data_IF_977771797706
#
_entry.id   IF_977771797706
#
_cell.length_a   1.000
_cell.length_b   1.000
_cell.length_c   1.000
_cell.angle_alpha   90.00
_cell.angle_beta   90.00
_cell.angle_gamma   90.00
#
_symmetry.space_group_name_H-M   'P 1'
#
loop_
_entity.id
_entity.type
_entity.pdbx_description
1 polymer ?
#
# COMPACT_ATOMS: atom_id res chain seq x y z
N UNK A 1 -27.99 17.05 6.96
CA UNK A 1 -28.39 16.30 5.60
C UNK A 1 -29.05 17.47 5.00
N UNK A 2 -28.96 17.20 3.87
CA UNK A 2 -29.64 17.86 2.85
C UNK A 2 -31.51 17.29 2.02
N UNK A 3 -31.20 16.08 2.35
CA UNK A 3 -32.74 15.25 1.84
C UNK A 3 -32.80 14.11 2.95
N UNK A 4 -33.14 14.44 4.42
CA UNK A 4 -33.04 13.15 5.63
C UNK A 4 -33.77 11.88 5.28
N UNK A 5 -34.65 12.49 4.52
CA UNK A 5 -35.68 11.09 4.63
C UNK A 5 -34.98 9.55 3.14
N UNK A 6 -33.98 10.26 2.41
CA UNK A 6 -33.43 9.59 1.67
C UNK A 6 -31.88 9.11 2.47
N UNK A 7 -31.91 9.20 3.51
CA UNK A 7 -30.49 8.83 4.06
C UNK A 7 -31.05 7.31 5.22
N UNK A 8 -30.59 6.29 5.16
CA UNK A 8 -30.34 4.95 5.60
C UNK A 8 -29.19 4.82 6.68
N UNK A 9 -29.44 4.56 7.76
CA UNK A 9 -28.47 5.01 9.06
C UNK A 9 -28.98 3.52 9.70
N UNK A 10 -27.79 2.34 9.71
CA UNK A 10 -28.12 1.70 10.52
C UNK A 10 -27.76 1.28 12.10
N UNK A 11 -28.62 0.81 12.78
CA UNK A 11 -28.85 0.67 14.05
C UNK A 11 -27.42 0.44 14.97
N UNK A 12 -26.12 -0.67 14.41
CA UNK A 12 -24.94 -0.12 14.76
C UNK A 12 -24.20 1.02 14.57
N UNK A 13 -24.64 2.56 13.87
CA UNK A 13 -23.59 3.05 14.12
C UNK A 13 -23.89 4.01 14.82
N UNK A 14 -22.85 4.38 15.82
CA UNK A 14 -22.79 5.17 16.68
C UNK A 14 -22.70 6.88 16.26
N UNK A 15 -23.87 7.71 16.61
CA UNK A 15 -24.24 8.91 15.66
C UNK A 15 -23.03 9.98 16.29
N UNK A 16 -22.54 9.77 17.54
CA UNK A 16 -21.53 10.37 17.92
C UNK A 16 -20.47 10.99 17.17
N UNK A 17 -20.28 9.78 16.71
CA UNK A 17 -19.36 9.47 15.59
C UNK A 17 -19.42 10.19 13.87
N UNK A 18 -20.40 11.27 14.24
CA UNK A 18 -20.96 11.73 13.28
C UNK A 18 -21.12 13.28 13.34
N UNK A 19 -19.85 13.94 12.71
CA UNK A 19 -19.70 15.65 13.18
C UNK A 19 -20.70 16.14 12.47
N UNK A 20 -21.25 16.85 13.48
CA UNK A 20 -22.55 18.03 12.75
C UNK A 20 -22.24 18.89 11.92
N UNK A 21 -21.07 19.34 11.44
CA UNK A 21 -20.41 20.09 10.51
C UNK A 21 -20.11 19.54 9.26
N UNK A 22 -20.70 17.64 9.05
CA UNK A 22 -20.85 17.33 7.48
C UNK A 22 -22.04 17.01 6.40
N UNK A 23 -21.77 17.24 5.36
CA UNK A 23 -22.82 17.56 4.40
C UNK A 23 -23.45 15.92 3.92
N UNK A 24 -24.21 15.22 4.31
CA UNK A 24 -24.58 14.25 3.59
C UNK A 24 -25.50 15.03 2.24
N UNK A 25 -25.43 14.75 1.39
CA UNK A 25 -26.34 15.38 0.03
C UNK A 25 -27.92 14.57 -0.30
N UNK A 26 -27.94 13.29 0.46
CA UNK A 26 -28.80 12.41 -0.12
C UNK A 26 -28.98 11.31 -0.48
N UNK A 27 -29.41 9.94 -0.49
CA UNK A 27 -29.13 8.96 -1.22
C UNK A 27 -28.41 8.19 -0.52
N UNK A 28 -28.49 8.18 0.40
CA UNK A 28 -26.66 7.92 1.71
C UNK A 28 -26.89 6.45 2.55
N UNK A 29 -26.54 5.61 1.81
CA UNK A 29 -26.29 4.48 3.17
C UNK A 29 -25.08 4.31 3.72
N UNK A 30 -25.39 4.43 5.24
CA UNK A 30 -24.59 4.49 6.18
C UNK A 30 -24.01 3.24 7.64
N UNK A 31 -23.18 2.31 6.92
CA UNK A 31 -23.46 1.00 8.03
C UNK A 31 -22.05 1.25 9.19
N UNK A 32 -22.37 -0.03 9.86
CA UNK A 32 -21.10 -0.74 10.45
C UNK A 32 -20.67 0.23 11.71
N UNK A 33 -20.79 -0.92 12.78
CA UNK A 33 -19.97 0.02 14.44
C UNK A 33 -18.61 0.91 14.32
N UNK A 34 -17.97 0.58 13.29
CA UNK A 34 -16.16 1.62 13.03
C UNK A 34 -16.42 2.70 12.01
N UNK A 35 -17.80 2.83 11.97
CA UNK A 35 -18.15 4.29 11.10
C UNK A 35 -17.45 5.66 11.90
N UNK A 36 -16.72 6.48 10.94
CA UNK A 36 -16.81 7.81 11.41
C UNK A 36 -16.43 8.44 10.69
N UNK A 37 -17.01 10.00 10.85
CA UNK A 37 -17.69 11.51 10.16
C UNK A 37 -16.73 12.26 10.71
N UNK A 38 -15.56 12.55 10.45
CA UNK A 38 -15.26 13.93 10.88
C UNK A 38 -15.62 15.12 10.40
N UNK A 39 -15.17 16.58 11.01
CA UNK A 39 -16.08 17.56 10.74
C UNK A 39 -15.53 17.91 8.98
N UNK A 40 -16.54 18.52 8.57
CA UNK A 40 -16.54 18.97 7.04
C UNK A 40 -16.62 18.30 5.93
N UNK A 41 -16.92 16.64 6.45
CA UNK A 41 -17.02 15.75 5.10
C UNK A 41 -17.83 15.56 4.85
N UNK A 42 -18.06 15.89 3.00
CA UNK A 42 -19.04 15.75 2.09
C UNK A 42 -19.09 14.40 1.71
N UNK A 43 -20.35 13.93 1.87
CA UNK A 43 -21.25 12.43 1.34
C UNK A 43 -21.99 12.92 -0.18
N UNK A 44 -22.05 11.87 -1.18
CA UNK A 44 -23.12 11.98 -2.12
C UNK A 44 -23.16 13.07 -2.92
N UNK A 45 -22.23 14.14 -2.87
CA UNK A 45 -22.18 15.27 -3.92
C UNK A 45 -22.63 14.92 -5.51
N UNK A 46 -22.08 14.13 -6.37
CA UNK A 46 -21.66 13.69 -7.72
C UNK A 46 -23.25 12.29 -7.35
N UNK A 47 -23.62 12.10 -6.23
CA UNK A 47 -24.68 10.42 -6.70
C UNK A 47 -24.48 9.89 -5.18
N UNK A 48 -25.30 8.75 -5.50
CA UNK A 48 -26.07 8.20 -4.11
C UNK A 48 -24.42 7.20 -3.64
N UNK A 49 -24.48 7.24 -2.54
CA UNK A 49 -22.95 6.37 -1.71
C UNK A 49 -23.47 6.00 -0.50
N UNK A 50 -22.92 4.24 -0.46
CA UNK A 50 -22.78 3.84 0.57
C UNK A 50 -21.22 3.59 1.03
N UNK A 51 -21.73 3.01 2.73
CA UNK A 51 -20.37 3.56 3.52
C UNK A 51 -20.55 2.23 4.63
N UNK A 52 -19.49 1.47 4.37
CA UNK A 52 -19.97 0.55 5.18
C UNK A 52 -18.28 0.30 6.28
N UNK A 53 -18.14 0.91 7.85
CA UNK A 53 -17.11 0.55 8.62
C UNK A 53 -16.03 1.58 7.78
N UNK A 54 -16.13 2.78 6.96
CA UNK A 54 -15.05 3.55 6.54
C UNK A 54 -14.89 4.75 8.10
N UNK A 55 -13.63 5.21 8.00
CA UNK A 55 -13.30 6.08 8.52
C UNK A 55 -12.71 7.50 8.14
N UNK A 56 -13.24 8.59 8.13
CA UNK A 56 -13.10 9.82 7.75
C UNK A 56 -12.66 11.06 7.67
N UNK A 57 -11.60 11.88 7.46
CA UNK A 57 -11.13 12.39 8.78
C UNK A 57 -10.98 13.93 7.96
N UNK A 58 -11.59 15.28 8.36
CA UNK A 58 -11.58 16.26 8.06
C UNK A 58 -11.52 16.16 6.80
N UNK A 59 -12.83 17.36 6.11
CA UNK A 59 -12.55 17.92 5.01
C UNK A 59 -12.90 16.85 3.74
N UNK A 60 -12.75 15.06 4.08
CA UNK A 60 -12.84 14.33 2.90
C UNK A 60 -13.99 14.69 2.42
N UNK A 61 -14.03 14.15 1.20
CA UNK A 61 -15.34 14.51 -0.21
C UNK A 61 -15.16 13.02 -1.05
N UNK A 62 -16.79 12.07 -0.50
CA UNK A 62 -16.79 10.88 -1.00
C UNK A 62 -18.06 11.57 -1.95
N UNK A 63 -17.58 11.62 -3.18
CA UNK A 63 -18.56 11.83 -4.00
C UNK A 63 -19.88 11.38 -4.62
N UNK A 64 -19.71 9.82 -4.54
CA UNK A 64 -20.94 8.84 -5.23
C UNK A 64 -19.91 7.38 -4.73
N UNK A 65 -20.82 6.29 -5.01
CA UNK A 65 -20.25 5.07 -5.18
C UNK A 65 -20.55 4.07 -3.59
N UNK A 66 -19.46 3.26 -3.55
CA UNK A 66 -19.36 2.58 -2.61
C UNK A 66 -17.78 2.36 -1.82
N UNK A 67 -18.22 2.50 -0.52
CA UNK A 67 -17.23 2.21 0.20
C UNK A 67 -17.14 1.44 1.65
N UNK A 68 -16.41 0.35 1.81
CA UNK A 68 -15.78 -0.02 2.72
C UNK A 68 -15.08 -0.52 3.38
N UNK A 69 -14.82 -0.63 4.77
CA UNK A 69 -13.83 -0.98 5.51
C UNK A 69 -12.56 -0.75 5.06
N UNK A 70 -12.03 0.89 5.09
CA UNK A 70 -11.47 1.62 4.72
C UNK A 70 -11.31 3.15 4.99
N UNK A 71 -10.03 3.62 5.19
CA UNK A 71 -9.54 5.13 6.01
C UNK A 71 -9.34 5.81 4.64
N UNK A 72 -9.68 7.31 5.33
CA UNK A 72 -9.59 8.37 4.09
C UNK A 72 -9.08 9.46 5.30
N UNK A 73 -8.03 10.16 4.92
CA UNK A 73 -7.07 11.07 5.87
C UNK A 73 -7.79 12.48 5.54
N UNK A 74 -7.32 13.48 6.08
CA UNK A 74 -7.67 14.55 5.61
C UNK A 74 -8.09 15.43 4.65
N UNK A 75 -9.15 15.41 3.61
CA UNK A 75 -8.82 16.35 2.66
C UNK A 75 -8.83 15.02 1.24
N UNK A 76 -8.96 13.77 1.88
CA UNK A 76 -8.79 13.08 0.64
C UNK A 76 -9.99 13.15 -0.23
N UNK A 77 -10.65 12.40 -1.61
CA UNK A 77 -10.94 12.80 -2.32
C UNK A 77 -11.02 11.15 -3.51
N UNK A 78 -12.79 11.61 -3.14
CA UNK A 78 -12.92 10.59 -4.26
C UNK A 78 -14.50 10.53 -5.24
N UNK A 79 -14.16 10.67 -6.70
CA UNK A 79 -15.01 10.85 -7.44
C UNK A 79 -16.13 9.67 -7.66
N UNK A 80 -17.62 10.89 -8.35
CA UNK A 80 -18.67 9.26 -8.34
C UNK A 80 -18.31 8.41 -9.05
N UNK A 81 -18.82 6.97 -8.62
CA UNK A 81 -18.99 5.57 -9.44
C UNK A 81 -17.73 4.97 -8.73
N UNK A 82 -17.14 5.51 -7.51
CA UNK A 82 -16.03 4.99 -6.61
C UNK A 82 -16.17 3.47 -6.67
N UNK A 83 -15.55 2.43 -6.26
CA UNK A 83 -15.69 1.31 -5.65
C UNK A 83 -14.14 1.20 -4.74
N UNK A 84 -14.48 1.47 -3.75
CA UNK A 84 -12.99 1.52 -2.71
C UNK A 84 -13.63 0.24 -2.05
N UNK A 85 -12.74 -1.13 -1.99
CA UNK A 85 -12.54 -2.18 -0.99
C UNK A 85 -12.11 -2.08 0.46
N UNK A 86 -12.41 -3.19 1.07
CA UNK A 86 -11.59 -3.49 2.13
C UNK A 86 -9.94 -2.87 2.46
N UNK A 87 -9.39 -2.22 3.14
CA UNK A 87 -7.96 -2.63 3.13
C UNK A 87 -7.52 -0.91 2.69
N UNK A 88 -8.43 -0.16 2.40
CA UNK A 88 -7.78 0.66 1.20
C UNK A 88 -7.07 1.91 2.78
N UNK A 89 -6.06 2.92 2.53
CA UNK A 89 -6.12 3.95 3.25
C UNK A 89 -5.45 4.76 2.23
N UNK A 90 -6.05 6.10 2.28
CA UNK A 90 -6.01 7.32 1.35
C UNK A 90 -5.76 8.45 2.64
N UNK A 91 -4.05 8.52 2.35
CA UNK A 91 -3.44 9.74 3.36
C UNK A 91 -3.86 11.17 2.84
N UNK A 92 -3.39 12.14 3.48
CA UNK A 92 -4.20 13.25 2.88
C UNK A 92 -3.73 13.91 1.62
N UNK A 93 -4.93 14.57 1.51
CA UNK A 93 -5.28 15.26 0.07
C UNK A 93 -5.00 14.26 -1.10
N UNK A 94 -4.91 12.91 -1.24
CA UNK A 94 -4.68 11.62 -2.10
C UNK A 94 -5.93 11.36 -2.52
N UNK A 95 -6.53 11.56 -3.89
CA UNK A 95 -7.70 11.42 -4.03
C UNK A 95 -8.09 10.34 -5.59
N UNK A 96 -8.94 10.02 -5.99
CA UNK A 96 -9.33 9.78 -7.27
C UNK A 96 -10.35 10.54 -7.86
N UNK A 97 -10.86 10.36 -9.48
CA UNK A 97 -11.48 10.87 -10.35
C UNK A 97 -13.18 10.12 -10.03
N UNK A 98 -13.88 10.42 -11.14
CA UNK A 98 -14.82 9.04 -11.09
C UNK A 98 -14.87 7.79 -11.59
N UNK A 99 -15.37 6.64 -11.32
CA UNK A 99 -15.01 5.27 -11.32
C UNK A 99 -13.33 4.57 -10.82
N UNK A 100 -13.22 4.92 -10.07
CA UNK A 100 -11.78 4.69 -9.51
C UNK A 100 -12.29 3.37 -8.54
N UNK A 101 -11.62 2.28 -8.75
CA UNK A 101 -11.99 0.64 -8.64
C UNK A 101 -10.69 0.38 -6.90
N UNK A 102 -10.83 0.71 -5.73
CA UNK A 102 -9.67 0.11 -5.16
C UNK A 102 -9.87 -1.20 -3.84
N UNK A 103 -8.72 -2.23 -3.70
CA UNK A 103 -8.98 -2.79 -2.86
C UNK A 103 -7.41 -3.14 -1.93
N UNK A 104 -7.55 -3.01 -0.64
CA UNK A 104 -6.12 -3.49 -0.38
C UNK A 104 -4.78 -1.96 -1.05
N UNK A 105 -5.20 -1.64 -0.77
CA UNK A 105 -4.10 0.04 -1.49
C UNK A 105 -4.22 0.90 -0.54
N UNK A 106 -2.47 1.42 -0.80
CA UNK A 106 -1.97 2.61 0.24
C UNK A 106 -1.88 3.88 -0.62
N UNK A 107 -2.00 5.01 -0.47
CA UNK A 107 -2.09 6.13 -1.25
C UNK A 107 -1.25 7.12 -0.22
N UNK A 108 -0.15 7.20 -0.48
CA UNK A 108 0.44 8.48 0.19
C UNK A 108 -0.25 9.46 -0.30
N UNK A 109 0.32 10.73 0.35
CA UNK A 109 -0.41 12.19 0.86
C UNK A 109 -0.10 12.72 -0.88
N UNK A 110 -1.01 13.71 -1.27
CA UNK A 110 -1.46 14.07 -2.64
C UNK A 110 -1.33 13.13 -3.94
N UNK A 111 -0.78 11.50 -3.99
CA UNK A 111 -1.23 10.89 -5.19
C UNK A 111 -2.71 10.89 -5.47
N UNK A 112 -2.69 11.42 -6.74
CA UNK A 112 -3.72 11.53 -7.59
C UNK A 112 -3.67 10.15 -8.71
N UNK A 113 -5.16 9.67 -8.19
CA UNK A 113 -6.09 8.89 -9.64
C UNK A 113 -6.90 9.57 -10.59
N UNK A 114 -6.37 9.49 -11.61
CA UNK A 114 -7.69 9.68 -12.51
C UNK A 114 -8.98 8.90 -12.91
N UNK A 115 -9.15 8.67 -14.14
CA UNK A 115 -11.05 8.31 -14.42
C UNK A 115 -11.06 6.43 -14.67
N UNK A 116 -11.66 5.98 -14.05
CA UNK A 116 -11.58 4.54 -15.31
C UNK A 116 -10.51 4.02 -14.42
N UNK A 117 -9.86 3.64 -13.43
CA UNK A 117 -8.96 2.97 -12.71
C UNK A 117 -9.33 1.68 -11.82
N UNK A 118 -8.69 0.74 -12.00
CA UNK A 118 -8.52 -0.27 -11.03
C UNK A 118 -6.88 -0.72 -10.68
N UNK A 119 -7.04 -0.66 -9.31
CA UNK A 119 -5.45 -0.12 -8.90
C UNK A 119 -5.72 -1.12 -7.22
N UNK A 120 -5.88 -1.96 -7.34
CA UNK A 120 -6.10 -3.31 -6.22
C UNK A 120 -4.58 -3.43 -5.82
N UNK A 121 -4.47 -3.45 -4.61
CA UNK A 121 -2.94 -4.24 -4.18
C UNK A 121 -1.42 -3.52 -4.63
N UNK A 122 -1.50 -2.13 -4.32
CA UNK A 122 -0.43 -1.39 -4.33
C UNK A 122 -0.26 -0.10 -3.23
N UNK A 123 1.28 -0.36 -3.15
CA UNK A 123 1.35 0.73 -2.18
C UNK A 123 1.69 2.34 -3.36
N UNK A 124 1.50 3.47 -3.21
CA UNK A 124 2.00 4.49 -4.14
C UNK A 124 2.34 5.68 -3.41
N UNK A 125 3.46 6.22 -3.46
CA UNK A 125 4.45 7.13 -2.86
C UNK A 125 4.48 8.18 -4.50
N UNK A 126 5.17 9.85 -3.38
CA UNK A 126 5.90 10.44 -4.53
C UNK A 126 5.27 11.63 -4.61
N UNK A 127 6.22 12.58 -4.42
CA UNK A 127 5.50 14.20 -4.71
C UNK A 127 5.88 14.65 -3.82
N UNK A 128 5.67 16.21 -3.26
CA UNK A 128 5.95 17.03 -2.46
C UNK A 128 4.87 17.92 -1.94
N UNK A 129 4.01 17.73 -2.92
CA UNK A 129 2.66 18.45 -2.48
C UNK A 129 1.45 18.35 -3.52
N UNK A 130 0.10 18.88 -3.06
CA UNK A 130 -0.70 18.73 -4.12
C UNK A 130 -0.12 19.43 -6.09
N UNK A 131 0.81 20.01 -5.72
CA UNK A 131 0.88 20.62 -7.52
C UNK A 131 1.83 19.92 -7.65
N UNK A 132 2.67 18.96 -6.85
CA UNK A 132 3.80 18.16 -7.64
C UNK A 132 3.62 16.98 -6.46
N UNK A 133 3.01 15.94 -7.23
CA UNK A 133 2.29 15.01 -6.81
C UNK A 133 2.44 13.84 -8.15
N UNK A 134 2.49 12.32 -7.31
CA UNK A 134 2.42 11.26 -8.37
C UNK A 134 1.27 10.92 -8.61
N UNK A 135 1.17 10.41 -9.89
CA UNK A 135 -0.19 10.67 -11.06
C UNK A 135 -0.34 9.06 -11.60
N UNK A 136 -1.62 8.56 -11.60
CA UNK A 136 -1.94 7.50 -12.05
C UNK A 136 -2.76 8.09 -13.35
N UNK A 137 -2.53 8.29 -14.46
CA UNK A 137 -3.73 8.37 -15.67
C UNK A 137 -5.05 7.76 -15.53
N UNK A 138 -5.74 8.28 -16.51
CA UNK A 138 -6.97 7.68 -16.79
C UNK A 138 -6.98 6.02 -17.53
N UNK A 139 -7.95 5.21 -17.13
CA UNK A 139 -7.89 3.83 -17.40
C UNK A 139 -6.75 3.16 -17.25
N UNK A 140 -5.94 3.03 -16.19
CA UNK A 140 -4.65 2.49 -15.87
C UNK A 140 -5.60 0.84 -15.04
N UNK A 141 -4.57 -0.05 -15.23
CA UNK A 141 -4.98 -1.04 -14.55
C UNK A 141 -3.56 -2.20 -13.39
N UNK A 142 -3.86 -2.13 -12.44
CA UNK A 142 -2.86 -3.03 -12.08
C UNK A 142 -3.79 -4.40 -12.33
N UNK A 143 -2.91 -5.30 -13.18
CA UNK A 143 -2.70 -6.79 -13.45
C UNK A 143 -2.70 -7.46 -11.96
N UNK A 144 -3.73 -7.50 -11.16
CA UNK A 144 -2.91 -8.68 -9.46
C UNK A 144 -3.25 -9.97 -9.64
N UNK A 145 -3.98 -10.55 -10.79
CA UNK A 145 -4.70 -11.63 -10.51
C UNK A 145 -3.77 -12.46 -11.89
N UNK A 146 -3.53 -13.65 -11.29
CA UNK A 146 -2.98 -14.39 -12.38
C UNK A 146 -3.87 -15.56 -13.22
N UNK A 147 -4.04 -16.62 -13.96
CA UNK A 147 -4.40 -17.20 -14.48
C UNK A 147 -4.37 -18.47 -13.58
N UNK A 148 -3.16 -18.78 -12.67
CA UNK A 148 -3.07 -19.47 -12.24
C UNK A 148 -3.72 -19.37 -10.61
N UNK A 149 -4.72 -18.61 -10.19
CA UNK A 149 -5.64 -18.00 -9.16
C UNK A 149 -4.82 -17.42 -8.36
N UNK A 150 -3.54 -16.81 -8.19
CA UNK A 150 -2.69 -16.60 -7.48
C UNK A 150 -2.67 -14.85 -7.21
N UNK A 151 -2.62 -14.27 -6.14
CA UNK A 151 -2.61 -13.07 -5.54
C UNK A 151 -1.52 -12.46 -4.79
N UNK A 152 -0.59 -12.84 -5.18
CA UNK A 152 1.07 -13.07 -4.28
C UNK A 152 1.82 -11.98 -5.18
N UNK A 153 0.76 -10.94 -5.89
CA UNK A 153 1.34 -9.67 -6.91
C UNK A 153 1.49 -8.49 -6.43
N UNK A 154 1.40 -7.84 -4.67
CA UNK A 154 1.09 -6.79 -4.52
C UNK A 154 2.67 -5.25 -5.36
N UNK A 155 2.61 -4.42 -5.95
CA UNK A 155 3.33 -3.69 -6.53
C UNK A 155 3.26 -2.64 -5.33
N UNK A 156 4.69 -2.08 -5.63
CA UNK A 156 5.42 -1.36 -4.56
C UNK A 156 5.82 -0.16 -5.57
N UNK A 157 5.22 0.96 -5.65
CA UNK A 157 5.52 2.35 -6.24
C UNK A 157 5.83 3.52 -5.30
N UNK A 158 7.58 3.97 -5.48
CA UNK A 158 8.06 4.33 -4.47
C UNK A 158 8.23 3.30 -3.23
N UNK A 159 8.90 3.96 -2.47
CA UNK A 159 8.60 3.15 -1.12
C UNK A 159 8.46 3.88 0.17
N UNK A 160 8.45 3.31 1.51
CA UNK A 160 7.93 3.87 2.88
C UNK A 160 8.96 4.84 3.08
N UNK A 161 10.24 4.02 3.42
CA UNK A 161 11.51 5.23 3.73
C UNK A 161 12.38 6.10 3.57
N UNK A 162 11.44 6.48 2.02
CA UNK A 162 11.58 7.49 1.77
C UNK A 162 10.21 8.47 1.59
N UNK A 163 9.01 7.90 0.95
CA UNK A 163 7.90 8.26 0.73
C UNK A 163 7.06 9.33 1.78
N UNK A 164 7.43 8.90 3.13
CA UNK A 164 6.89 9.45 4.24
C UNK A 164 7.69 11.08 4.31
N UNK A 165 8.63 11.31 3.66
CA UNK A 165 9.32 12.68 3.57
C UNK A 165 9.12 13.44 2.84
N UNK A 166 7.79 13.13 1.78
CA UNK A 166 7.18 14.45 0.92
C UNK A 166 8.26 14.93 -0.15
N UNK A 167 9.44 14.24 -0.19
CA UNK A 167 10.98 15.29 -0.62
C UNK A 167 10.89 14.58 -2.63
N UNK A 168 10.93 13.26 -2.25
CA UNK A 168 11.03 12.05 -3.46
C UNK A 168 9.98 12.58 -4.80
N UNK A 169 10.72 12.66 -6.04
CA UNK A 169 10.03 13.38 -7.26
C UNK A 169 8.71 12.27 -7.65
N UNK A 170 7.55 13.08 -8.15
CA UNK A 170 6.42 12.44 -8.62
C UNK A 170 6.49 11.20 -9.44
N UNK A 171 5.96 10.60 -9.30
CA UNK A 171 6.14 8.89 -9.85
C UNK A 171 4.66 8.94 -11.02
N UNK A 172 4.76 8.96 -12.34
CA UNK A 172 3.72 9.08 -13.14
C UNK A 172 3.34 7.68 -14.53
N UNK A 173 2.36 6.91 -13.84
CA UNK A 173 2.18 6.24 -14.80
C UNK A 173 0.70 6.79 -15.67
N UNK A 174 1.22 6.89 -17.32
CA UNK A 174 0.54 7.68 -17.79
C UNK A 174 -1.06 6.54 -18.20
N UNK A 175 -1.94 7.33 -18.82
CA UNK A 175 -3.51 6.46 -18.90
C UNK A 175 -3.29 5.77 -19.51
N UNK A 176 -4.49 4.80 -20.25
CA UNK A 176 -4.74 3.25 -20.86
C UNK A 176 -3.25 2.92 -20.68
N UNK A 177 -2.92 2.80 -19.13
CA UNK A 177 -1.43 1.81 -19.67
C UNK A 177 -2.38 0.55 -18.10
N UNK A 178 -0.86 0.03 -17.60
CA UNK A 178 -1.42 -1.02 -16.95
C UNK A 178 -0.12 -1.24 -16.56
N UNK A 179 0.28 -2.24 -15.07
CA UNK A 179 0.94 -2.63 -14.54
C UNK A 179 0.78 -4.23 -13.93
N UNK A 180 1.57 -4.76 -14.41
CA UNK A 180 1.32 -6.44 -14.40
C UNK A 180 2.41 -6.79 -13.03
N UNK A 181 1.72 -6.91 -11.70
CA UNK A 181 1.83 -7.64 -10.50
C UNK A 181 2.73 -9.22 -10.23
N UNK A 182 3.95 -9.17 -9.35
CA UNK A 182 4.37 -7.82 -8.33
C UNK A 182 5.85 -6.84 -9.49
N UNK A 183 5.56 -6.23 -9.29
CA UNK A 183 6.22 -4.87 -9.71
C UNK A 183 6.92 -3.30 -8.52
N UNK A 184 8.45 -3.22 -9.05
CA UNK A 184 8.97 -2.18 -8.03
C UNK A 184 9.03 -0.98 -9.16
N UNK A 185 8.32 0.21 -8.82
CA UNK A 185 8.81 1.34 -9.84
C UNK A 185 9.40 2.55 -8.95
N UNK A 186 10.58 3.06 -8.66
CA UNK A 186 10.95 4.13 -8.23
C UNK A 186 10.46 5.27 -8.33
N UNK A 187 11.09 6.24 -7.67
CA UNK A 187 10.77 8.04 -7.71
C UNK A 187 11.13 7.93 -8.92
N UNK A 188 10.56 9.21 -9.38
CA UNK A 188 10.74 10.45 -10.58
C UNK A 188 10.60 9.52 -11.94
N UNK A 189 9.83 8.00 -12.36
CA UNK A 189 9.83 7.18 -13.43
C UNK A 189 8.61 7.69 -13.75
N UNK A 190 8.76 7.82 -15.14
CA UNK A 190 7.86 8.15 -16.00
C UNK A 190 7.32 7.00 -16.92
N UNK A 191 6.31 6.55 -16.66
CA UNK A 191 5.86 5.17 -17.62
C UNK A 191 4.57 6.07 -19.13
N UNK A 192 4.70 5.90 -20.08
CA UNK A 192 3.44 6.33 -20.92
C UNK A 192 2.46 5.97 -20.91
N UNK A 193 1.69 6.76 -21.97
CA UNK A 193 -0.15 6.27 -21.76
C UNK A 193 0.29 4.86 -22.58
N UNK A 194 -0.64 4.25 -22.74
CA UNK A 194 -1.10 3.20 -23.25
C UNK A 194 0.02 2.02 -23.38
N UNK A 195 1.03 1.84 -22.08
CA UNK A 195 2.43 1.19 -21.63
C UNK A 195 1.68 0.07 -21.13
N UNK A 196 2.13 -1.25 -21.24
CA UNK A 196 1.39 -2.27 -19.86
C UNK A 196 3.11 -3.02 -19.51
N UNK A 197 3.77 -2.17 -17.96
CA UNK A 197 4.72 -1.86 -17.42
C UNK A 197 4.96 -3.43 -17.19
N UNK A 198 5.79 -4.25 -16.93
CA UNK A 198 5.80 -5.73 -16.57
C UNK A 198 7.01 -5.83 -16.16
N UNK A 199 7.99 -5.18 -16.00
CA UNK A 199 9.57 -4.97 -15.47
C UNK A 199 9.62 -4.20 -14.15
N UNK A 200 10.49 -3.89 -13.36
CA UNK A 200 10.89 -3.43 -11.93
C UNK A 200 11.96 -1.88 -12.95
N UNK A 201 11.29 -0.91 -12.32
CA UNK A 201 12.30 0.58 -12.17
C UNK A 201 13.00 0.65 -11.18
N UNK A 202 14.17 0.54 -10.97
CA UNK A 202 15.10 0.56 -9.32
C UNK A 202 15.84 1.46 -9.40
N UNK A 203 16.11 2.69 -10.96
CA UNK A 203 17.06 3.71 -10.80
C UNK A 203 16.57 4.54 -10.45
N UNK A 204 17.10 5.19 -9.67
CA UNK A 204 17.48 6.63 -9.27
C UNK A 204 17.23 8.09 -10.28
N UNK A 205 16.59 8.91 -10.29
CA UNK A 205 16.37 10.08 -11.31
C UNK A 205 14.63 9.69 -12.06
N UNK A 206 15.01 10.87 -12.71
CA UNK A 206 13.99 11.04 -13.79
C UNK A 206 13.93 9.53 -15.12
N UNK A 207 13.28 9.26 -14.95
CA UNK A 207 13.16 8.10 -16.19
C UNK A 207 12.07 8.10 -17.33
N UNK A 208 12.43 8.89 -18.64
CA UNK A 208 11.86 8.16 -19.72
C UNK A 208 11.69 7.31 -20.16
N UNK A 209 10.27 6.09 -19.84
CA UNK A 209 10.49 5.06 -20.47
C UNK A 209 10.24 4.87 -21.70
N UNK A 210 10.93 5.02 -22.89
CA UNK A 210 10.74 4.65 -24.53
C UNK A 210 9.67 3.68 -24.88
N UNK A 211 8.89 3.30 -25.04
CA UNK A 211 8.35 2.47 -25.98
C UNK A 211 9.09 1.26 -26.57
N UNK A 212 10.05 1.98 -27.43
CA UNK A 212 11.09 0.72 -27.55
C UNK A 212 11.97 0.34 -26.82
N UNK A 213 12.45 1.04 -25.98
CA UNK A 213 13.23 0.60 -24.44
C UNK A 213 12.56 -1.26 -23.94
N UNK A 214 11.01 -1.20 -24.16
CA UNK A 214 10.57 -1.76 -23.18
C UNK A 214 10.53 -3.23 -24.12
N UNK A 215 10.73 -3.29 -25.13
CA UNK A 215 10.32 -4.24 -26.59
C UNK A 215 12.12 -4.66 -26.54
N UNK A 216 12.99 -4.03 -26.44
CA UNK A 216 13.76 -4.70 -26.49
C UNK A 216 14.42 -5.50 -25.62
N UNK A 217 14.30 -5.15 -24.44
CA UNK A 217 14.10 -6.47 -23.05
C UNK A 217 13.17 -7.59 -22.85
N UNK A 218 13.40 -8.04 -24.02
CA UNK A 218 12.87 -9.29 -24.22
C UNK A 218 13.79 -10.27 -23.32
N UNK A 219 13.59 -9.68 -21.61
CA UNK A 219 14.31 -11.49 -21.12
C UNK A 219 13.73 -12.36 -21.40
N UNK A 220 14.18 -13.50 -21.78
CA UNK A 220 13.45 -14.79 -21.82
C UNK A 220 12.28 -15.40 -21.23
N UNK A 221 11.44 -15.22 -22.08
CA UNK A 221 10.17 -16.04 -21.45
C UNK A 221 10.14 -17.51 -21.41
N UNK A 222 11.36 -18.11 -20.76
CA UNK A 222 12.06 -19.26 -20.56
C UNK A 222 12.85 -19.47 -19.38
N UNK A 223 12.31 -19.46 -17.70
CA UNK A 223 12.73 -20.17 -16.93
C UNK A 223 11.47 -19.76 -15.79
N UNK A 224 10.74 -20.67 -15.48
CA UNK A 224 9.61 -21.02 -14.44
C UNK A 224 10.31 -20.60 -13.15
N UNK A 225 12.04 -20.84 -12.61
CA UNK A 225 12.38 -20.79 -11.78
C UNK A 225 12.93 -19.38 -11.46
N UNK A 226 12.86 -18.27 -12.24
CA UNK A 226 13.13 -17.11 -12.15
C UNK A 226 12.09 -16.22 -11.90
N UNK A 227 10.97 -16.53 -11.74
CA UNK A 227 9.48 -15.77 -11.74
C UNK A 227 9.14 -15.86 -10.12
N UNK A 228 9.87 -17.05 -9.78
CA UNK A 228 9.40 -17.38 -8.02
C UNK A 228 10.38 -16.76 -7.40
N UNK A 229 11.63 -16.45 -7.43
CA UNK A 229 12.26 -16.19 -6.45
C UNK A 229 12.14 -14.33 -6.64
N UNK A 230 11.95 -13.89 -7.65
CA UNK A 230 11.20 -12.71 -7.59
C UNK A 230 10.48 -12.29 -7.42
N UNK A 231 8.88 -12.99 -6.97
CA UNK A 231 7.93 -13.08 -6.69
C UNK A 231 7.90 -12.99 -4.90
N UNK A 232 8.39 -13.74 -4.42
CA UNK A 232 9.02 -13.96 -3.21
C UNK A 232 9.48 -13.28 -2.55
N UNK A 233 10.32 -12.47 -3.26
CA UNK A 233 11.15 -11.30 -2.82
C UNK A 233 10.32 -10.17 -2.77
N UNK A 234 9.57 -9.84 -3.68
CA UNK A 234 8.66 -8.61 -4.12
C UNK A 234 7.52 -8.15 -2.64
N UNK A 235 6.91 -9.66 -2.49
CA UNK A 235 6.05 -9.60 -1.53
C UNK A 235 6.60 -9.37 -0.43
N UNK A 236 8.14 -9.63 0.10
CA UNK A 236 8.62 -9.71 1.33
C UNK A 236 9.12 -8.38 1.40
N UNK A 237 9.40 -7.68 0.35
CA UNK A 237 9.85 -6.41 -0.14
C UNK A 237 8.46 -4.91 0.25
N UNK A 238 7.43 -5.88 -0.06
CA UNK A 238 5.98 -5.18 0.50
C UNK A 238 5.49 -5.19 1.62
N UNK A 239 5.69 -6.49 2.13
CA UNK A 239 5.63 -6.35 3.49
C UNK A 239 6.52 -5.58 4.77
N UNK A 240 7.85 -5.91 4.14
CA UNK A 240 8.92 -5.25 4.90
C UNK A 240 8.86 -3.53 5.15
N UNK A 241 7.77 -2.71 4.14
CA UNK A 241 7.50 -1.45 3.90
C UNK A 241 5.86 -1.10 4.57
N UNK A 242 5.00 -2.12 4.87
CA UNK A 242 4.05 -1.92 5.29
C UNK A 242 4.37 -1.98 6.92
N UNK A 243 5.26 -3.04 7.30
CA UNK A 243 5.45 -2.73 8.71
C UNK A 243 6.55 -1.61 8.93
N UNK A 244 7.18 -0.94 7.92
CA UNK A 244 7.94 0.08 8.42
C UNK A 244 6.54 1.44 8.39
N UNK A 245 5.90 1.54 7.61
CA UNK A 245 4.85 2.58 7.86
C UNK A 245 3.84 2.31 9.02
N UNK A 246 3.87 0.99 9.08
CA UNK A 246 3.13 0.80 10.45
C UNK A 246 4.08 1.36 12.08
N UNK A 247 5.50 1.28 11.86
CA UNK A 247 6.06 1.86 12.69
C UNK A 247 5.96 3.53 12.79
N UNK A 248 6.32 4.08 11.73
CA UNK A 248 5.76 5.00 11.32
C UNK A 248 4.53 5.60 12.01
N UNK A 249 3.13 5.24 11.80
CA UNK A 249 2.08 5.58 12.08
C UNK A 249 2.09 5.60 13.91
N UNK A 250 2.80 4.43 14.29
CA UNK A 250 2.75 4.10 15.77
C UNK A 250 3.53 5.65 16.62
N UNK A 251 4.66 5.66 15.98
CA UNK A 251 5.31 6.44 16.50
C UNK A 251 6.00 7.72 16.00
N UNK A 252 5.55 8.45 14.98
CA UNK A 252 5.21 9.61 14.12
C UNK A 252 4.30 10.09 14.40
N UNK A 253 3.17 9.38 13.60
CA UNK A 253 1.94 10.15 13.43
C UNK A 253 0.92 10.00 14.48
N UNK A 254 1.02 8.92 15.21
CA UNK A 254 -0.10 9.15 16.76
C UNK A 254 0.30 10.83 17.19
N UNK A 255 0.93 11.26 17.42
CA UNK A 255 0.92 12.42 18.37
C UNK A 255 0.41 13.61 17.82
N UNK A 256 -0.10 13.10 16.00
CA UNK A 256 -0.52 13.99 15.07
C UNK A 256 -1.75 14.28 14.97
N UNK A 257 -2.32 12.98 14.64
CA UNK A 257 -3.96 12.38 15.53
C UNK A 257 -4.07 12.74 16.64
N UNK A 258 -3.71 12.77 18.15
CA UNK A 258 -4.35 12.72 19.37
C UNK A 258 -4.44 14.35 19.56
N UNK A 259 -4.13 15.19 18.43
CA UNK A 259 -4.30 16.31 18.70
C UNK A 259 -5.98 17.19 17.92
N UNK A 260 -6.27 16.16 17.09
CA UNK A 260 -7.42 16.59 16.11
C UNK A 260 -8.44 16.00 16.79
N UNK A 261 -10.07 16.26 16.37
CA UNK A 261 -11.20 15.62 16.65
C UNK A 261 -11.12 14.59 16.17
N UNK A 262 -11.87 13.07 16.97
CA UNK A 262 -11.65 11.88 16.85
C UNK A 262 -10.47 11.48 16.06
N UNK A 263 -9.38 11.96 16.42
CA UNK A 263 -8.02 11.60 15.82
C UNK A 263 -7.82 10.11 15.93
N UNK A 264 -7.94 9.86 17.47
CA UNK A 264 -7.04 8.60 18.10
C UNK A 264 -8.30 7.46 17.65
N UNK A 265 -9.56 7.53 16.90
CA UNK A 265 -10.57 6.87 16.61
C UNK A 265 -9.78 6.33 14.72
N UNK A 266 -9.60 7.45 14.22
CA UNK A 266 -8.75 7.38 13.19
C UNK A 266 -7.53 6.78 12.86
N UNK A 267 -6.68 6.90 13.91
CA UNK A 267 -4.97 6.80 14.33
C UNK A 267 -5.58 5.02 14.35
N UNK A 268 -6.45 4.61 15.16
CA UNK A 268 -6.82 3.49 15.37
C UNK A 268 -7.01 2.26 14.26
N UNK A 269 -8.12 3.31 13.47
CA UNK A 269 -8.48 2.54 12.21
C UNK A 269 -7.25 2.40 11.28
N UNK A 270 -6.45 3.28 11.11
CA UNK A 270 -5.38 3.22 9.99
C UNK A 270 -4.22 2.55 10.44
N UNK A 271 -4.41 2.21 11.79
CA UNK A 271 -3.41 1.06 12.27
C UNK A 271 -4.19 -0.17 12.18
N UNK A 272 -5.48 -0.33 11.91
CA UNK A 272 -6.22 -1.70 11.38
C UNK A 272 -5.89 -1.82 10.28
N UNK A 273 -6.29 -1.34 9.43
CA UNK A 273 -6.19 -1.44 8.01
C UNK A 273 -4.92 -1.57 7.85
N UNK A 274 -3.40 -1.18 8.71
CA UNK A 274 -1.95 -1.70 7.96
C UNK A 274 -1.77 -3.13 8.48
N UNK A 275 -2.30 -3.53 9.72
CA UNK A 275 -2.21 -4.70 10.45
C UNK A 275 -2.94 -5.67 9.46
N UNK A 276 -4.01 -5.47 9.18
CA UNK A 276 -5.15 -6.16 8.00
C UNK A 276 -3.97 -6.60 6.54
N UNK A 277 -3.64 -5.35 6.25
CA UNK A 277 -2.67 -4.98 4.92
C UNK A 277 -1.53 -6.20 5.00
N UNK A 278 -0.73 -6.50 6.52
CA UNK A 278 0.13 -6.63 6.70
C UNK A 278 -0.04 -8.75 6.85
N UNK A 279 -1.11 -8.28 7.23
CA UNK A 279 -1.60 -10.55 7.93
C UNK A 279 -2.53 -10.53 6.39
N UNK A 280 -3.01 -9.81 5.16
CA UNK A 280 -3.50 -10.60 4.00
C UNK A 280 -2.09 -10.28 2.71
N UNK A 281 -1.15 -9.97 3.24
CA UNK A 281 0.28 -9.86 2.41
C UNK A 281 0.57 -11.28 2.69
N UNK A 282 0.92 -11.53 4.10
CA UNK A 282 1.50 -12.62 4.50
C UNK A 282 0.63 -14.20 4.23
N UNK A 283 -0.45 -14.00 4.31
CA UNK A 283 -2.08 -15.01 3.87
C UNK A 283 -1.52 -15.30 1.76
N UNK A 284 -1.59 -14.36 1.46
CA UNK A 284 -1.32 -14.52 -0.25
C UNK A 284 -0.12 -15.28 -0.27
N UNK A 285 1.10 -14.94 0.52
CA UNK A 285 2.29 -15.79 0.32
C UNK A 285 1.95 -17.19 0.54
N UNK A 286 1.65 -17.27 1.65
CA UNK A 286 1.11 -18.83 2.12
C UNK A 286 0.07 -19.39 1.34
N UNK A 287 -0.79 -18.96 0.51
CA UNK A 287 -2.08 -19.68 -0.59
C UNK A 287 -0.51 -19.79 -1.83
N UNK A 288 0.37 -18.81 -1.86
CA UNK A 288 1.17 -19.50 -3.03
C UNK A 288 2.11 -20.69 -2.29
N UNK A 289 2.62 -20.65 -1.23
CA UNK A 289 3.54 -21.72 -0.87
C UNK A 289 2.50 -22.92 -1.19
N UNK A 290 1.30 -23.10 -0.70
CA UNK A 290 0.30 -24.02 -0.84
C UNK A 290 0.17 -24.88 -2.13
N UNK A 291 -0.10 -23.70 -2.99
CA UNK A 291 0.18 -23.80 -4.86
C UNK A 291 0.80 -24.65 -5.27
N UNK A 292 2.03 -23.96 -4.91
CA UNK A 292 3.41 -24.62 -5.28
C UNK A 292 3.33 -25.90 -4.87
N UNK A 293 3.29 -26.49 -3.61
CA UNK A 293 3.25 -27.60 -3.08
C UNK A 293 2.46 -28.72 -3.58
N UNK A 294 1.01 -28.08 -3.74
CA UNK A 294 -0.05 -28.46 -4.69
C UNK A 294 0.24 -29.10 -6.31
N UNK A 295 1.23 -28.34 -7.09
CA UNK A 295 1.70 -28.39 -8.12
C UNK A 295 2.83 -29.63 -8.16
N UNK A 296 3.75 -29.10 -7.21
CA UNK A 296 4.56 -30.22 -6.83
C UNK A 296 4.01 -31.74 -6.98
N UNK A 297 2.94 -32.38 -5.94
CA UNK A 297 2.57 -33.68 -5.58
C UNK A 297 1.76 -34.07 -6.93
N UNK A 298 0.91 -32.89 -8.23
CA UNK A 298 0.57 -33.70 -9.35
C UNK A 298 1.87 -33.60 -10.43
N UNK A 299 2.70 -32.98 -9.99
CA UNK A 299 3.69 -33.00 -11.02
C UNK A 299 4.68 -34.68 -10.94
N UNK A 300 5.07 -34.93 -9.80
CA UNK A 300 5.29 -36.06 -8.95
C UNK A 300 4.40 -37.18 -9.50
N UNK A 301 3.06 -37.09 -9.02
CA UNK A 301 2.33 -38.30 -9.99
C UNK A 301 1.92 -38.59 -11.44
N UNK A 302 2.08 -37.38 -12.00
CA UNK A 302 2.05 -37.28 -13.72
C UNK A 302 3.22 -37.58 -14.22
N UNK A 303 4.52 -37.15 -13.75
CA UNK A 303 6.05 -37.30 -14.60
C UNK A 303 7.29 -38.33 -13.64
N UNK A 304 6.53 -39.54 -13.16
CA UNK A 304 7.21 -40.55 -12.89
C UNK A 304 6.94 -41.44 -14.09
N UNK A 305 6.16 -41.29 -15.08
CA UNK A 305 5.56 -41.85 -16.05
C UNK A 305 6.54 -41.40 -17.55
N UNK A 306 7.02 -40.07 -17.33
CA UNK A 306 7.01 -39.15 -18.28
C UNK A 306 8.74 -38.49 -18.46
N UNK A 307 8.83 -38.07 -17.60
CA UNK A 307 10.14 -37.15 -17.56
C UNK A 307 10.45 -36.87 -15.85
N UNK A 308 11.48 -37.67 -15.89
CA UNK A 308 12.07 -37.14 -14.44
C UNK A 308 12.84 -36.03 -14.08
N UNK A 309 12.66 -35.12 -13.78
CA UNK A 309 13.10 -33.58 -13.18
C UNK A 309 12.63 -32.58 -14.17
N UNK A 310 12.05 -31.67 -13.59
CA UNK A 310 12.47 -30.40 -12.55
C UNK A 310 11.48 -29.81 -11.42
N UNK A 311 11.43 -30.24 -10.37
CA UNK A 311 11.32 -29.16 -9.43
C UNK A 311 12.03 -28.25 -9.14
N UNK A 312 11.61 -26.69 -9.74
CA UNK A 312 12.87 -26.00 -9.95
C UNK A 312 13.30 -25.55 -8.40
N UNK A 313 15.29 -25.65 -8.18
CA UNK A 313 15.53 -25.59 -6.83
C UNK A 313 15.24 -24.52 -6.09
N UNK A 314 14.54 -23.25 -6.38
CA UNK A 314 14.03 -21.89 -6.17
C UNK A 314 12.37 -22.52 -5.12
N UNK A 315 11.89 -23.26 -5.68
CA UNK A 315 10.42 -23.96 -5.29
C UNK A 315 10.57 -24.79 -3.92
N UNK A 316 11.74 -25.85 -4.12
CA UNK A 316 11.90 -26.32 -2.96
C UNK A 316 12.51 -25.54 -1.62
N UNK A 317 13.58 -24.42 -2.03
CA UNK A 317 14.28 -23.97 -1.01
C UNK A 317 13.01 -22.84 -0.52
N UNK A 318 11.98 -22.09 -1.27
CA UNK A 318 11.29 -21.10 -1.08
C UNK A 318 9.99 -21.87 -0.04
N UNK A 319 9.78 -23.14 -0.24
CA UNK A 319 9.05 -23.91 0.54
C UNK A 319 9.59 -24.79 1.85
N UNK A 320 10.79 -24.43 1.75
CA UNK A 320 11.69 -24.67 3.23
C UNK A 320 11.90 -23.90 4.14
N UNK A 321 12.19 -23.04 3.43
CA UNK A 321 11.85 -21.68 4.68
C UNK A 321 11.01 -21.33 4.45
N UNK A 322 9.56 -21.23 4.36
CA UNK A 322 8.61 -20.33 4.46
C UNK A 322 7.79 -20.41 5.99
N UNK A 323 8.16 -21.83 6.30
CA UNK A 323 7.42 -21.37 7.77
C UNK A 323 8.29 -20.55 8.53
N UNK A 324 9.17 -20.53 8.36
CA UNK A 324 10.24 -19.61 9.58
C UNK A 324 9.90 -18.58 8.64
N UNK A 325 9.85 -17.69 7.46
CA UNK A 325 9.37 -16.62 6.99
C UNK A 325 8.28 -16.15 7.62
N UNK A 326 7.60 -16.96 7.48
CA UNK A 326 5.94 -16.76 8.03
C UNK A 326 5.73 -16.23 9.45
N UNK A 327 6.74 -17.12 9.88
CA UNK A 327 6.89 -16.75 11.54
C UNK A 327 7.40 -15.15 11.73
N UNK A 328 8.36 -14.85 11.15
CA UNK A 328 9.25 -13.67 10.31
C UNK A 328 8.19 -12.64 10.62
N UNK A 329 7.46 -12.86 9.68
CA UNK A 329 6.74 -11.96 9.28
C UNK A 329 5.22 -11.56 9.89
N UNK A 330 4.88 -12.44 10.97
CA UNK A 330 3.90 -12.48 11.78
C UNK A 330 4.07 -12.06 12.97
N UNK A 331 5.17 -11.89 12.84
CA UNK A 331 5.98 -11.94 14.97
C UNK A 331 6.22 -10.28 15.28
N UNK A 332 5.80 -9.83 14.52
CA UNK A 332 6.12 -8.01 14.70
C UNK A 332 7.46 -7.47 15.15
N UNK A 333 8.67 -7.82 14.59
CA UNK A 333 9.86 -8.03 14.88
C UNK A 333 10.20 -6.33 14.46
N UNK A 334 9.55 -5.78 13.45
CA UNK A 334 9.96 -4.81 13.38
C UNK A 334 10.21 -3.54 14.54
N UNK A 335 9.43 -4.02 15.93
CA UNK A 335 9.29 -2.74 16.89
C UNK A 335 10.83 -2.68 17.16
N UNK A 336 11.56 -3.72 17.60
CA UNK A 336 12.83 -4.17 17.97
C UNK A 336 14.09 -3.35 17.15
N UNK A 337 13.65 -2.84 15.98
CA UNK A 337 14.97 -2.24 15.37
C UNK A 337 14.88 -0.95 15.15
N UNK A 338 16.42 -0.48 15.25
CA UNK A 338 16.74 1.17 15.01
C UNK A 338 16.08 2.26 16.55
N UNK A 339 16.58 1.39 17.16
CA UNK A 339 15.09 2.22 18.54
C UNK A 339 16.10 3.40 18.75
N UNK A 340 17.32 3.60 18.71
CA UNK A 340 18.08 5.04 19.03
C UNK A 340 17.81 6.18 17.56
N UNK A 341 18.07 5.32 16.47
CA UNK A 341 17.45 6.51 15.01
C UNK A 341 16.16 6.59 15.25
N UNK A 342 14.94 5.71 15.89
CA UNK A 342 13.82 6.07 16.11
C UNK A 342 13.70 7.00 16.99
N UNK A 343 14.14 6.71 18.42
CA UNK A 343 14.06 7.70 19.49
C UNK A 343 14.12 9.09 19.55
N UNK A 344 15.48 9.28 18.62
CA UNK A 344 16.02 10.53 17.92
C UNK A 344 14.91 11.13 17.37
N UNK A 345 14.52 10.76 15.77
CA UNK A 345 13.87 11.35 15.22
C UNK A 345 12.52 11.52 15.87
N UNK A 346 11.93 10.67 16.37
CA UNK A 346 10.75 10.61 17.33
C UNK A 346 10.44 12.14 17.86
N UNK A 347 11.57 12.30 18.76
CA UNK A 347 11.87 13.93 19.08
C UNK A 347 12.20 15.29 18.69
N UNK A 348 12.38 14.77 16.96
CA UNK A 348 12.74 15.79 16.21
C UNK A 348 10.73 15.93 15.91
N UNK A 349 10.09 15.51 15.92
CA UNK A 349 8.16 15.17 15.43
C UNK A 349 8.10 15.79 16.28
N UNK A 350 7.69 15.18 17.92
CA UNK A 350 7.42 15.84 18.73
C UNK A 350 7.81 17.17 19.38
N UNK A 351 8.45 17.55 18.94
CA UNK A 351 9.13 19.11 19.17
C UNK A 351 8.70 20.05 18.20
N UNK A 352 8.25 19.25 17.00
CA UNK A 352 7.84 20.13 16.28
C UNK A 352 6.26 20.28 15.53
N UNK A 353 5.53 18.78 16.56
CA UNK A 353 4.19 19.30 17.06
C UNK A 353 4.00 20.12 17.66
N UNK A 354 4.73 20.05 18.67
CA UNK A 354 4.49 20.76 19.66
C UNK A 354 4.60 22.17 19.50
N UNK A 355 5.25 22.86 18.38
CA UNK A 355 5.01 24.35 18.06
C UNK A 355 3.76 24.33 17.21
N UNK A 356 2.92 23.38 17.39
CA UNK A 356 1.61 23.68 17.07
C UNK A 356 1.37 23.25 15.04
N UNK A 357 2.54 22.99 14.93
CA UNK A 357 2.05 22.48 13.03
C UNK A 357 1.43 21.47 13.10
N UNK A 358 0.55 21.44 11.73
CA UNK A 358 -0.17 20.03 11.40
C UNK A 358 1.44 18.95 10.80
N UNK A 359 1.00 17.69 10.52
CA UNK A 359 1.77 16.34 9.90
C UNK A 359 2.55 17.34 8.94
N UNK A 360 1.51 17.60 7.57
CA UNK A 360 2.35 17.67 6.68
C UNK A 360 3.77 18.87 6.49
N UNK A 361 2.95 20.15 7.28
CA UNK A 361 4.18 21.42 7.85
C UNK A 361 5.14 20.76 8.42
N UNK A 362 4.89 19.41 9.61
CA UNK A 362 5.96 19.28 9.82
C UNK A 362 6.80 18.30 9.54
N UNK A 363 6.63 17.54 8.71
CA UNK A 363 7.58 17.14 7.30
C UNK A 363 8.07 17.92 6.43
N UNK A 364 7.51 19.13 6.05
CA UNK A 364 8.27 20.03 5.05
C UNK A 364 9.26 20.63 5.77
N UNK A 365 9.46 20.87 7.29
CA UNK A 365 10.31 21.75 8.08
C UNK A 365 10.96 20.89 8.42
N UNK A 366 11.17 19.78 7.66
CA UNK A 366 12.70 18.79 8.14
C UNK A 366 13.69 19.28 7.48
N UNK A 367 15.00 19.26 8.24
CA UNK A 367 16.10 19.84 7.49
C UNK A 367 17.02 18.29 6.72
N UNK A 368 17.57 18.53 5.72
CA UNK A 368 17.90 17.33 5.04
C UNK A 368 18.70 16.44 5.51
N UNK A 369 19.29 16.38 7.01
CA UNK A 369 20.01 15.84 7.91
C UNK A 369 18.75 15.37 8.67
N UNK A 370 17.72 15.49 8.79
CA UNK A 370 16.92 14.84 9.94
C UNK A 370 16.10 13.99 9.07
N UNK A 371 15.61 14.41 8.05
CA UNK A 371 14.91 13.46 7.06
C UNK A 371 15.76 12.40 6.53
N UNK A 372 16.93 12.64 6.92
CA UNK A 372 18.06 11.31 6.85
C UNK A 372 18.20 10.32 7.64
N UNK A 373 17.89 10.50 8.72
CA UNK A 373 17.86 9.84 10.26
C UNK A 373 16.35 9.13 10.22
N UNK A 374 15.36 9.84 9.65
CA UNK A 374 14.00 9.51 9.82
C UNK A 374 13.98 7.93 8.61
N UNK A 375 14.89 8.75 7.46
CA UNK A 375 14.70 7.21 6.57
C UNK A 375 15.55 6.57 6.80
N UNK A 376 16.66 6.76 7.59
CA UNK A 376 17.36 5.47 7.56
C UNK A 376 17.37 5.01 8.76
N UNK A 377 16.80 4.82 9.57
CA UNK A 377 15.64 4.57 10.66
C UNK A 377 14.58 3.17 10.26
N UNK A 378 13.93 3.70 9.18
CA UNK A 378 12.92 2.92 8.64
C UNK A 378 13.54 1.88 7.20
N UNK A 379 14.87 2.29 6.76
CA UNK A 379 15.52 1.69 5.90
C UNK A 379 15.91 0.74 6.85
N UNK A 380 16.06 0.82 7.59
CA UNK A 380 16.85 -0.32 8.76
C UNK A 380 15.87 -1.35 9.22
N UNK A 381 14.49 -1.06 9.73
CA UNK A 381 13.09 -1.94 9.43
C UNK A 381 13.47 -2.91 7.98
N UNK A 382 13.08 -2.33 7.05
CA UNK A 382 12.82 -2.63 5.48
C UNK A 382 14.14 -3.64 5.26
N UNK A 383 15.43 -3.49 5.13
CA UNK A 383 16.53 -3.82 4.76
C UNK A 383 16.95 -5.46 5.94
N UNK A 384 16.51 -5.36 7.59
CA UNK A 384 16.84 -6.07 8.44
C UNK A 384 15.30 -7.54 7.49
N UNK A 385 14.15 -6.91 7.66
CA UNK A 385 12.86 -7.89 7.56
C UNK A 385 13.41 -8.68 6.07
N UNK A 386 13.83 -8.16 5.16
CA UNK A 386 14.42 -8.28 3.56
C UNK A 386 15.77 -9.39 4.10
N UNK A 387 16.48 -9.38 5.23
CA UNK A 387 17.93 -10.14 5.14
C UNK A 387 17.25 -11.43 5.79
N UNK A 388 16.45 -10.86 6.99
CA UNK A 388 15.76 -12.31 8.01
C UNK A 388 15.20 -13.25 6.98
N UNK A 389 14.56 -12.87 6.03
CA UNK A 389 13.61 -13.60 5.10
C UNK A 389 14.30 -14.34 3.98
N UNK A 390 14.94 -13.29 3.61
CA UNK A 390 15.92 -13.99 1.89
C UNK A 390 17.24 -14.02 2.26
N UNK A 391 17.73 -13.66 2.67
CA UNK A 391 19.42 -14.09 3.54
C UNK A 391 19.83 -14.81 4.15
N UNK A 392 19.04 -14.86 5.80
CA UNK A 392 19.69 -15.60 6.84
C UNK A 392 19.00 -17.46 6.32
N UNK A 393 19.82 -18.44 5.16
CA UNK A 393 19.52 -19.34 5.07
C UNK A 393 20.23 -20.33 6.32
N UNK A 394 19.89 -21.61 6.94
CA UNK A 394 21.06 -21.89 7.84
C UNK A 394 21.61 -23.36 7.14
N UNK A 395 21.35 -23.02 6.19
CA UNK A 395 22.64 -23.98 5.26
C UNK A 395 23.51 -23.62 4.22
N UNK A 396 23.77 -22.42 4.66
CA UNK A 396 24.72 -21.61 4.12
C UNK A 396 26.17 -21.54 5.38
N UNK A 397 25.44 -21.39 6.29
CA UNK A 397 26.65 -21.20 7.39
C UNK A 397 27.04 -22.49 7.48
N UNK A 398 26.39 -24.14 7.10
CA UNK A 398 26.88 -25.29 7.21
C UNK A 398 27.76 -25.63 5.89
N UNK A 399 27.59 -24.90 4.90
CA UNK A 399 28.84 -25.32 3.78
C UNK A 399 30.44 -24.44 3.68
N UNK A 400 30.00 -23.60 5.12
CA UNK A 400 31.77 -23.17 5.06
C UNK A 400 32.56 -23.60 6.59
N UNK A 401 32.08 -24.78 7.04
CA UNK A 401 32.78 -25.77 7.87
C UNK A 401 32.98 -27.48 7.35
N UNK A 402 32.84 -27.41 5.87
CA UNK A 402 33.25 -28.30 5.17
C UNK A 402 34.45 -28.33 4.16
#
# INVERSE_FOLDING_TARGET
MTAPFSVEIGDEVNLEKIDDSSIIYGAARIYGENTLISPEVKLGFEGPVTLINCQLGTAVELKGGYFTNSVFLNKSTMGSNAQVRSGCLLEEEAGGNHCVGLKQTILFPFVQLGSLINFCDCLMAGGTSRRNHSEVGSSYIHFNYTPRQNKATPSLIGDVPRGVMLREPPIFLGGQGGIVGPVQIDYGTVIPAGVICRQDFKTEGIHWTSLTSLEKKKESAGAYGSDITRKVKHNIEYVANLSALRQWYRHVRREFFMKEPYGDLLYSGAGMVLDEAIAERVKQLRLFAQNIETSMEVVTKIMEKIYPGSVSRAQKQFLQNWPRMEEYLSGNNEEKIGLKKRDSFVKIMHRLSNKGNSYLESIQLLTPAQTQEGTDWLRGITKNIITECINNNPDASRRKEK
#
